data_IF_888836415943
#
_entry.id   IF_888836415943
#
_cell.length_a   1.000
_cell.length_b   1.000
_cell.length_c   1.000
_cell.angle_alpha   90.00
_cell.angle_beta   90.00
_cell.angle_gamma   90.00
#
_symmetry.space_group_name_H-M   'P 1'
#
loop_
_entity.id
_entity.type
_entity.pdbx_description
1 polymer ?
#
# COMPACT_ATOMS: atom_id res chain seq x y z
N UNK A 1 -10.60 12.16 25.28
CA UNK A 1 -10.03 13.50 24.92
C UNK A 1 -9.22 12.97 23.51
N UNK A 2 -8.57 12.08 23.73
CA UNK A 2 -7.05 11.66 22.69
C UNK A 2 -7.42 11.23 21.31
N UNK A 3 -8.57 10.57 21.56
CA UNK A 3 -9.57 10.10 20.25
C UNK A 3 -10.30 10.99 19.69
N UNK A 4 -10.66 12.03 19.80
CA UNK A 4 -11.57 13.31 19.75
C UNK A 4 -10.44 14.02 19.02
N UNK A 5 -9.11 14.40 19.40
CA UNK A 5 -8.09 14.82 19.08
C UNK A 5 -7.69 13.99 17.80
N UNK A 6 -7.70 13.13 17.62
CA UNK A 6 -7.26 12.70 16.24
C UNK A 6 -7.86 12.53 15.20
N UNK A 7 -9.02 12.35 15.33
CA UNK A 7 -10.55 12.13 14.56
C UNK A 7 -10.65 13.79 13.97
N UNK A 8 -10.44 14.61 15.24
CA UNK A 8 -10.50 15.82 14.17
C UNK A 8 -9.11 16.46 13.53
N UNK A 9 -8.14 16.10 13.74
CA UNK A 9 -6.90 16.20 12.92
C UNK A 9 -7.03 15.38 11.55
N UNK A 10 -7.44 14.31 11.80
CA UNK A 10 -7.47 13.90 10.30
C UNK A 10 -8.66 13.86 9.45
N UNK A 11 -10.00 14.88 10.03
CA UNK A 11 -11.08 15.27 9.29
C UNK A 11 -10.41 16.60 8.70
N UNK A 12 -9.70 17.39 9.85
CA UNK A 12 -8.89 18.50 8.94
C UNK A 12 -8.14 18.77 8.07
N UNK A 13 -7.47 17.55 8.12
CA UNK A 13 -5.97 17.32 6.84
C UNK A 13 -6.98 16.91 6.02
N UNK A 14 -8.23 15.79 5.94
CA UNK A 14 -8.36 15.52 4.50
C UNK A 14 -9.24 16.66 4.39
N UNK A 15 -9.88 17.31 4.67
CA UNK A 15 -10.76 18.63 4.26
C UNK A 15 -9.38 19.71 2.86
N UNK A 16 -8.56 19.81 4.13
CA UNK A 16 -7.72 20.30 3.50
C UNK A 16 -6.92 20.49 2.13
N UNK A 17 -6.81 19.19 2.13
CA UNK A 17 -5.68 18.37 1.50
C UNK A 17 -6.35 17.12 0.16
N UNK A 18 -7.79 17.06 0.20
CA UNK A 18 -8.37 16.45 -0.38
C UNK A 18 -7.39 15.94 -1.99
N UNK A 19 -7.60 16.89 -2.34
CA UNK A 19 -6.70 17.30 -3.84
C UNK A 19 -5.88 15.68 -3.61
N UNK A 20 -4.86 16.02 -3.08
CA UNK A 20 -3.94 15.24 -2.47
C UNK A 20 -4.44 13.35 -2.36
N UNK A 21 -4.84 13.36 -1.83
CA UNK A 21 -5.72 12.04 -1.54
C UNK A 21 -6.71 11.53 -2.52
N UNK A 22 -7.18 12.26 -3.81
CA UNK A 22 -7.67 11.99 -4.37
C UNK A 22 -6.39 11.79 -5.58
N UNK A 23 -5.73 12.45 -6.06
CA UNK A 23 -4.65 12.02 -7.38
C UNK A 23 -4.01 10.55 -6.50
N UNK A 24 -4.01 10.35 -5.31
CA UNK A 24 -3.49 9.38 -4.82
C UNK A 24 -4.26 8.24 -5.16
N UNK A 25 -5.41 8.03 -4.76
CA UNK A 25 -6.15 7.02 -5.09
C UNK A 25 -6.73 6.92 -6.68
N UNK A 26 -6.53 7.70 -7.61
CA UNK A 26 -6.92 7.38 -8.35
C UNK A 26 -5.84 7.09 -9.59
N UNK A 27 -4.43 7.18 -8.80
CA UNK A 27 -3.39 6.73 -9.26
C UNK A 27 -3.49 5.03 -8.98
N UNK A 28 -3.69 4.86 -7.97
CA UNK A 28 -3.71 3.32 -7.07
C UNK A 28 -4.82 2.45 -8.02
N UNK A 29 -6.19 3.48 -8.13
CA UNK A 29 -7.09 3.15 -8.77
C UNK A 29 -6.98 2.21 -10.63
N UNK A 30 -6.63 3.22 -11.25
CA UNK A 30 -5.37 2.95 -12.49
C UNK A 30 -4.76 1.80 -12.89
N UNK A 31 -4.28 1.75 -11.64
CA UNK A 31 -3.03 0.88 -11.41
C UNK A 31 -3.92 -0.62 -11.57
N UNK A 32 -4.75 -0.63 -10.68
CA UNK A 32 -5.10 -1.95 -10.32
C UNK A 32 -6.52 -2.34 -11.35
N UNK A 33 -6.82 -1.84 -12.41
CA UNK A 33 -7.29 -1.92 -13.31
C UNK A 33 -6.37 -1.81 -14.46
N UNK A 34 -5.38 -1.67 -14.67
CA UNK A 34 -4.07 -2.03 -15.96
C UNK A 34 -3.66 -3.47 -15.11
N UNK A 35 -3.16 -3.87 -13.61
CA UNK A 35 -2.86 -4.83 -13.57
C UNK A 35 -3.53 -6.28 -14.45
N UNK A 36 -4.72 -6.38 -14.59
CA UNK A 36 -5.06 -7.54 -15.38
C UNK A 36 -4.94 -7.49 -16.71
N UNK A 37 -5.31 -6.18 -16.81
CA UNK A 37 -5.38 -6.26 -18.57
C UNK A 37 -3.76 -6.71 -19.18
N UNK A 38 -2.55 -6.56 -18.25
CA UNK A 38 -1.28 -6.40 -18.50
C UNK A 38 -1.50 -8.49 -19.14
N UNK A 39 -2.04 -8.98 -18.23
CA UNK A 39 -2.36 -10.73 -17.94
C UNK A 39 -2.46 -10.93 -19.41
N UNK A 40 -2.84 -10.81 -20.38
CA UNK A 40 -3.47 -11.16 -21.06
C UNK A 40 -1.95 -10.82 -22.48
N UNK A 41 -1.02 -9.92 -21.82
CA UNK A 41 -0.38 -9.38 -23.24
C UNK A 41 1.15 -10.72 -22.61
N UNK A 42 1.32 -11.02 -21.09
CA UNK A 42 2.14 -11.64 -20.93
C UNK A 42 2.42 -13.48 -20.91
N UNK A 43 3.23 -13.75 -21.71
CA UNK A 43 3.42 -15.24 -21.45
C UNK A 43 3.43 -16.01 -19.96
N UNK A 44 3.00 -17.66 -19.69
CA UNK A 44 3.38 -17.91 -18.77
C UNK A 44 4.44 -17.62 -17.69
N UNK A 45 5.43 -18.12 -19.05
CA UNK A 45 6.73 -17.69 -17.62
C UNK A 45 7.33 -16.38 -17.35
N UNK A 46 6.39 -15.09 -18.18
CA UNK A 46 6.60 -13.48 -17.83
C UNK A 46 5.61 -13.04 -16.17
N UNK A 47 4.75 -13.89 -16.65
CA UNK A 47 3.65 -14.00 -15.27
C UNK A 47 4.51 -15.11 -14.31
N UNK A 48 5.10 -15.57 -14.30
CA UNK A 48 5.37 -16.19 -13.28
C UNK A 48 6.59 -15.36 -12.61
N UNK A 49 7.40 -15.29 -13.26
CA UNK A 49 8.48 -13.72 -13.00
C UNK A 49 8.08 -12.77 -12.53
N UNK A 50 6.99 -11.84 -13.19
CA UNK A 50 6.23 -11.01 -12.55
C UNK A 50 5.87 -11.17 -11.03
N UNK A 51 5.05 -12.01 -10.86
CA UNK A 51 4.42 -12.83 -9.53
C UNK A 51 5.73 -12.58 -8.48
N UNK A 52 6.38 -13.00 -9.35
CA UNK A 52 8.00 -13.63 -7.58
C UNK A 52 8.48 -11.94 -7.85
N UNK A 53 8.72 -11.26 -8.42
CA UNK A 53 9.09 -9.83 -8.15
C UNK A 53 8.18 -8.97 -7.57
N UNK A 54 7.47 -8.96 -7.36
CA UNK A 54 5.98 -8.57 -7.05
C UNK A 54 5.02 -9.01 -5.54
N UNK A 55 5.80 -10.02 -5.51
CA UNK A 55 5.06 -10.83 -4.00
C UNK A 55 6.08 -11.42 -3.66
N UNK A 56 7.33 -11.76 -2.48
CA UNK A 56 8.03 -12.26 -2.33
C UNK A 56 7.48 -13.11 -1.38
N UNK A 57 6.52 -13.13 -1.22
CA UNK A 57 5.66 -14.42 -0.82
C UNK A 57 5.32 -15.61 -1.77
N UNK A 58 5.55 -15.29 -2.84
CA UNK A 58 5.06 -16.30 -3.80
C UNK A 58 6.28 -16.71 -4.34
N UNK A 59 7.44 -16.06 -4.00
CA UNK A 59 8.50 -16.61 -4.25
C UNK A 59 8.79 -17.78 -2.79
N UNK A 60 8.37 -17.55 -1.97
CA UNK A 60 9.02 -18.11 -0.86
C UNK A 60 7.94 -19.62 -0.82
N UNK A 61 6.51 -19.33 -1.06
CA UNK A 61 5.76 -20.41 -1.39
C UNK A 61 5.99 -21.36 -2.21
N UNK A 62 6.58 -21.18 -3.40
CA UNK A 62 7.51 -21.63 -4.54
C UNK A 62 8.62 -22.53 -4.24
N UNK A 63 9.54 -22.13 -3.22
CA UNK A 63 10.54 -22.65 -2.41
C UNK A 63 10.50 -23.54 -0.89
N UNK A 64 9.10 -24.20 -1.03
CA UNK A 64 8.83 -24.83 -0.30
C UNK A 64 9.45 -24.97 1.67
N UNK A 65 9.93 -23.73 1.84
CA UNK A 65 10.45 -23.46 3.34
C UNK A 65 9.13 -22.55 4.03
N UNK A 66 8.45 -23.55 4.02
CA UNK A 66 6.96 -22.43 5.02
C UNK A 66 7.69 -22.06 6.06
N UNK A 67 8.58 -21.46 6.97
CA UNK A 67 8.32 -20.44 7.94
C UNK A 67 7.73 -19.63 8.16
N UNK A 68 6.68 -20.07 8.91
CA UNK A 68 5.81 -18.68 8.80
C UNK A 68 6.06 -17.43 9.09
N UNK A 69 7.07 -17.42 10.44
CA UNK A 69 8.17 -16.36 10.45
C UNK A 69 8.97 -15.81 9.82
N UNK A 70 9.29 -16.29 8.49
CA UNK A 70 9.51 -15.77 7.40
C UNK A 70 9.14 -15.15 6.20
N UNK A 71 8.13 -15.39 6.31
CA UNK A 71 6.80 -14.44 5.86
C UNK A 71 6.64 -13.42 6.20
N UNK A 72 6.13 -13.44 7.38
CA UNK A 72 5.73 -12.14 8.33
C UNK A 72 7.23 -11.22 8.34
N UNK A 73 8.22 -12.01 8.32
CA UNK A 73 9.31 -11.24 8.19
C UNK A 73 9.55 -10.23 6.88
N UNK A 74 9.38 -10.82 6.05
CA UNK A 74 9.64 -10.47 4.68
C UNK A 74 8.14 -9.26 4.64
N UNK A 75 7.00 -9.33 4.71
CA UNK A 75 6.07 -8.30 5.16
C UNK A 75 6.45 -6.67 5.60
N UNK A 76 7.07 -7.12 6.69
CA UNK A 76 7.59 -6.25 7.58
C UNK A 76 8.35 -5.31 7.03
N UNK A 77 9.85 -6.17 6.64
CA UNK A 77 10.95 -5.41 6.41
C UNK A 77 10.08 -4.67 4.47
N UNK A 78 9.12 -5.21 3.60
CA UNK A 78 9.00 -4.31 2.75
C UNK A 78 7.96 -3.45 2.92
N UNK A 79 7.08 -3.36 4.24
CA UNK A 79 6.56 -1.77 4.45
C UNK A 79 7.21 -0.99 4.93
N UNK A 80 8.13 -1.35 6.33
CA UNK A 80 9.37 -0.82 6.41
C UNK A 80 9.83 0.14 5.12
N UNK A 81 10.31 -0.25 4.46
CA UNK A 81 11.10 -0.11 3.06
C UNK A 81 10.55 0.81 2.16
N UNK A 82 9.05 0.82 1.96
CA UNK A 82 8.42 1.77 1.41
C UNK A 82 7.54 2.71 2.22
N UNK A 83 7.87 2.98 3.46
CA UNK A 83 7.92 3.91 4.53
C UNK A 83 8.70 5.20 4.57
N UNK A 84 10.21 4.10 4.31
CA UNK A 84 11.50 4.58 4.41
C UNK A 84 11.99 5.45 2.83
N UNK A 85 11.12 4.87 1.80
CA UNK A 85 11.07 5.59 0.60
C UNK A 85 10.04 6.44 0.08
N UNK A 86 9.04 6.72 0.84
CA UNK A 86 8.08 7.88 1.09
C UNK A 86 8.58 8.78 1.67
N UNK A 87 9.20 8.51 3.01
CA UNK A 87 9.72 9.50 3.83
C UNK A 87 10.76 10.62 3.34
N UNK A 88 11.92 9.74 2.48
CA UNK A 88 12.99 10.32 1.50
C UNK A 88 12.89 11.10 0.41
N UNK A 89 11.14 10.84 -0.11
CA UNK A 89 10.95 11.35 -1.25
C UNK A 89 10.33 12.48 -1.03
N UNK A 90 10.05 12.36 0.26
CA UNK A 90 8.80 13.61 0.96
C UNK A 90 10.73 14.39 0.94
N UNK A 91 11.35 14.35 1.42
CA UNK A 91 12.63 15.10 1.81
C UNK A 91 13.21 15.85 0.36
N UNK A 92 13.02 15.10 -0.86
CA UNK A 92 14.05 15.41 -2.17
C UNK A 92 13.17 15.93 -2.50
N UNK A 93 11.87 16.86 -1.89
CA UNK A 93 10.87 17.64 -3.02
C UNK A 93 10.84 16.89 -4.45
N UNK A 94 10.46 15.73 -4.90
CA UNK A 94 10.22 14.72 -5.98
C UNK A 94 8.75 14.23 -5.58
N UNK A 95 8.62 14.50 -4.05
CA UNK A 95 7.27 13.19 -3.90
C UNK A 95 6.32 13.76 -4.08
N UNK A 96 5.81 14.64 -4.81
CA UNK A 96 4.55 15.29 -5.69
C UNK A 96 4.79 14.64 -6.91
N UNK A 97 6.09 13.98 -7.93
CA UNK A 97 5.37 13.00 -9.49
C UNK A 97 5.67 11.84 -8.70
N UNK A 98 6.66 11.45 -7.72
CA UNK A 98 6.85 10.38 -7.44
C UNK A 98 5.59 9.08 -6.68
N UNK A 99 5.17 9.72 -5.71
CA UNK A 99 4.30 9.07 -5.38
C UNK A 99 2.65 8.92 -5.73
N UNK A 100 2.23 9.32 -6.82
CA UNK A 100 1.42 8.76 -7.39
C UNK A 100 1.41 7.57 -8.48
N UNK A 101 2.88 7.44 -8.86
CA UNK A 101 3.55 6.43 -9.52
C UNK A 101 4.00 5.41 -8.54
N UNK A 102 4.43 5.65 -7.34
CA UNK A 102 4.26 4.46 -6.49
C UNK A 102 3.60 3.63 -6.66
N UNK A 103 2.09 4.32 -6.02
CA UNK A 103 0.77 3.71 -5.50
C UNK A 103 0.31 3.29 -7.03
N UNK A 104 0.12 3.96 -7.96
CA UNK A 104 -0.05 3.41 -9.06
C UNK A 104 0.79 1.97 -9.63
N UNK A 105 2.09 2.25 -9.14
CA UNK A 105 2.65 0.52 -9.53
C UNK A 105 2.42 -0.51 -8.44
N UNK A 106 2.04 0.04 -7.02
CA UNK A 106 1.88 -0.93 -6.18
C UNK A 106 0.03 -1.41 -7.03
N UNK A 107 -0.90 -0.70 -7.35
CA UNK A 107 -2.21 -0.77 -8.08
C UNK A 107 -1.63 -2.00 -8.90
N UNK A 108 -1.03 -2.09 -9.75
CA UNK A 108 -0.71 -2.27 -10.81
C UNK A 108 -0.25 -3.85 -10.04
N UNK A 109 0.43 -4.30 -9.39
CA UNK A 109 1.08 -5.44 -9.00
C UNK A 109 -0.45 -5.96 -7.98
N UNK A 110 -1.18 -5.20 -7.51
CA UNK A 110 -2.47 -5.70 -6.82
C UNK A 110 -3.26 -6.45 -7.84
N UNK A 111 -3.59 -5.43 -8.99
CA UNK A 111 -4.31 -5.65 -9.89
C UNK A 111 -3.79 -7.12 -10.76
N UNK A 112 -2.70 -6.98 -11.23
CA UNK A 112 -1.98 -8.30 -11.66
C UNK A 112 -2.27 -9.54 -10.96
N UNK A 113 -2.03 -9.62 -9.33
CA UNK A 113 -1.96 -10.71 -9.03
C UNK A 113 -3.37 -11.27 -8.78
N UNK A 114 -4.29 -10.35 -8.32
CA UNK A 114 -5.74 -11.03 -8.56
C UNK A 114 -6.30 -11.62 -9.85
N UNK A 115 -5.76 -10.84 -10.65
CA UNK A 115 -6.25 -11.15 -12.10
C UNK A 115 -5.86 -12.35 -12.72
N UNK A 116 -4.15 -12.30 -12.32
CA UNK A 116 -3.84 -13.67 -12.69
C UNK A 116 -4.45 -15.32 -12.11
N UNK A 117 -4.78 -14.76 -10.61
CA UNK A 117 -5.64 -15.84 -9.92
C UNK A 117 -6.78 -16.41 -10.29
N UNK A 118 -7.56 -14.75 -10.41
CA UNK A 118 -8.94 -15.34 -11.75
C UNK A 118 -8.68 -15.58 -12.69
N UNK A 119 -7.48 -15.66 -13.37
CA UNK A 119 -7.39 -16.16 -14.89
C UNK A 119 -7.51 -17.54 -14.65
N UNK A 120 -6.40 -18.02 -13.65
CA UNK A 120 -6.31 -19.34 -13.79
C UNK A 120 -7.23 -20.46 -13.14
N UNK A 121 -7.72 -19.89 -11.98
CA UNK A 121 -8.70 -20.34 -11.08
C UNK A 121 -10.23 -20.11 -10.91
N UNK A 122 -10.61 -19.00 -12.00
CA UNK A 122 -11.96 -18.68 -11.94
C UNK A 122 -13.00 -18.10 -11.12
N UNK A 123 -13.66 -18.61 -10.57
CA UNK A 123 -14.49 -17.47 -9.14
C UNK A 123 -13.67 -18.25 -8.16
N UNK A 124 -12.70 -19.71 -7.90
CA UNK A 124 -12.26 -19.65 -6.73
C UNK A 124 -11.07 -19.08 -6.75
N UNK A 125 -10.36 -18.82 -7.74
CA UNK A 125 -9.78 -17.79 -7.73
C UNK A 125 -10.32 -15.95 -7.19
N UNK A 126 -10.97 -15.88 -7.57
CA UNK A 126 -11.33 -14.63 -7.05
C UNK A 126 -11.80 -14.32 -5.42
N UNK A 127 -12.44 -15.29 -5.01
CA UNK A 127 -12.97 -16.25 -3.76
C UNK A 127 -11.38 -15.95 -3.08
N UNK A 128 -10.18 -16.32 -3.39
CA UNK A 128 -8.89 -16.81 -2.81
C UNK A 128 -8.55 -15.00 -2.90
N UNK A 129 -8.60 -14.41 -3.80
CA UNK A 129 -8.51 -12.85 -3.43
C UNK A 129 -9.30 -12.18 -2.41
N UNK A 130 -10.24 -12.24 -2.75
CA UNK A 130 -11.27 -11.15 -1.70
C UNK A 130 -10.98 -11.76 -0.10
N UNK A 131 -10.43 -13.42 0.26
CA UNK A 131 -10.21 -13.74 1.79
C UNK A 131 -8.85 -13.48 2.01
N UNK A 132 -8.00 -13.86 1.29
CA UNK A 132 -6.44 -13.60 1.19
C UNK A 132 -5.67 -12.26 0.85
N UNK A 133 -6.23 -11.52 -0.41
CA UNK A 133 -5.52 -10.57 -0.58
C UNK A 133 -6.46 -9.26 -0.39
N UNK A 134 -7.37 -8.92 -0.25
CA UNK A 134 -8.55 -8.24 -0.01
C UNK A 134 -7.95 -7.41 1.58
N UNK A 135 -8.08 -8.29 2.65
CA UNK A 135 -8.32 -7.80 4.00
C UNK A 135 -6.89 -7.15 4.65
N UNK A 136 -5.65 -7.13 4.25
CA UNK A 136 -4.49 -6.71 4.32
C UNK A 136 -3.97 -6.04 4.11
N UNK A 137 -4.84 -5.90 2.95
CA UNK A 137 -4.22 -4.41 1.83
C UNK A 137 -5.41 -3.23 1.64
N UNK A 138 -6.41 -3.33 2.76
CA UNK A 138 -7.48 -2.31 2.88
C UNK A 138 -6.35 -1.48 3.62
N UNK A 139 -5.98 -2.68 4.56
CA UNK A 139 -4.89 -1.16 5.89
C UNK A 139 -3.77 -0.74 5.21
N UNK A 140 -2.91 -1.45 4.32
CA UNK A 140 -1.70 -0.89 3.49
C UNK A 140 -2.16 0.10 2.46
N UNK A 141 -3.05 -0.32 2.01
CA UNK A 141 -3.50 1.12 0.95
C UNK A 141 -4.09 2.54 1.72
N UNK A 142 -4.68 2.59 2.98
CA UNK A 142 -5.32 3.19 3.59
C UNK A 142 -3.82 3.77 4.20
N UNK A 143 -3.15 3.53 4.59
CA UNK A 143 -1.88 3.39 4.98
C UNK A 143 -0.67 4.43 4.32
N UNK A 144 -0.39 4.04 2.94
CA UNK A 144 0.04 4.80 1.75
C UNK A 144 -0.74 5.66 1.14
N UNK A 145 -1.99 5.91 1.14
CA UNK A 145 -2.61 6.48 0.56
C UNK A 145 -2.14 8.06 1.69
N UNK A 146 -2.58 7.60 2.91
CA UNK A 146 -2.40 8.95 4.20
C UNK A 146 -1.03 9.23 3.97
N UNK A 147 -0.33 8.35 4.37
CA UNK A 147 1.08 9.01 4.82
C UNK A 147 1.78 9.31 2.93
N UNK A 148 1.47 8.95 1.80
CA UNK A 148 1.79 10.18 0.82
C UNK A 148 1.15 11.03 0.59
N UNK A 149 -0.58 11.76 1.17
CA UNK A 149 -1.14 12.72 1.53
C UNK A 149 -0.04 13.46 2.70
N UNK A 150 0.60 12.73 3.16
CA UNK A 150 0.83 13.70 4.56
C UNK A 150 2.46 14.25 3.99
N UNK A 151 3.06 13.53 3.21
CA UNK A 151 3.82 13.89 2.53
C UNK A 151 4.21 14.55 1.94
N UNK A 152 3.18 15.05 1.09
CA UNK A 152 2.64 16.00 0.09
C UNK A 152 2.36 17.58 0.31
N UNK A 153 1.61 16.96 1.38
CA UNK A 153 1.12 18.35 2.12
C UNK A 153 2.02 19.08 2.76
N UNK A 154 2.91 18.40 2.90
CA UNK A 154 4.08 19.12 4.25
C UNK A 154 4.95 20.39 3.41
N UNK A 155 4.99 19.91 2.04
CA UNK A 155 5.98 20.63 0.59
C UNK A 155 4.89 22.08 0.43
N UNK A 156 3.47 21.71 0.61
CA UNK A 156 2.87 23.35 0.59
C UNK A 156 3.03 24.03 1.34
N UNK A 157 2.78 23.74 2.04
CA UNK A 157 2.80 24.53 3.66
C UNK A 157 4.30 25.06 3.25
N UNK A 158 5.74 24.74 3.30
CA UNK A 158 6.91 25.21 3.11
C UNK A 158 6.82 26.47 2.17
N UNK A 159 6.09 25.96 1.06
CA UNK A 159 6.28 26.42 -0.42
C UNK A 159 5.56 27.83 0.08
N UNK A 160 4.53 28.29 0.66
CA UNK A 160 3.78 29.82 0.98
C UNK A 160 3.98 30.07 1.93
N UNK A 161 5.23 30.95 2.30
CA UNK A 161 5.70 31.73 3.55
C UNK A 161 5.01 33.08 3.59
N UNK A 162 3.58 32.87 3.65
CA UNK A 162 2.95 34.76 3.94
C UNK A 162 2.65 34.53 4.93
N UNK A 163 2.81 35.68 5.49
CA UNK A 163 2.45 36.28 7.00
C UNK A 163 2.73 36.67 8.40
N UNK A 164 3.02 36.78 9.15
CA UNK A 164 3.36 36.72 10.18
C UNK A 164 2.22 35.36 11.22
N UNK A 165 0.79 36.13 10.55
CA UNK A 165 -0.27 35.35 11.49
C UNK A 165 -0.35 33.91 11.03
N UNK A 166 0.54 33.45 10.18
CA UNK A 166 0.26 32.26 9.46
C UNK A 166 1.50 31.08 10.44
N UNK A 167 2.09 32.02 10.98
CA UNK A 167 3.69 31.62 11.48
C UNK A 167 3.35 30.46 12.95
N UNK A 168 2.40 31.03 13.56
CA UNK A 168 1.71 29.88 15.01
C UNK A 168 0.52 29.23 14.48
N UNK A 169 -0.11 29.40 12.98
CA UNK A 169 -1.31 28.17 12.69
C UNK A 169 0.00 27.08 12.09
N UNK A 170 1.04 27.86 11.36
CA UNK A 170 2.00 26.65 10.76
C UNK A 170 2.85 25.70 11.84
N UNK A 171 3.01 26.28 13.02
CA UNK A 171 4.03 25.32 13.86
C UNK A 171 3.31 23.97 14.47
N UNK A 172 1.77 24.42 15.09
CA UNK A 172 0.71 23.37 15.37
C UNK A 172 0.50 22.40 14.08
N UNK A 173 0.10 23.07 13.11
CA UNK A 173 0.24 21.93 11.79
C UNK A 173 1.63 20.88 11.47
N UNK A 174 2.50 21.36 11.70
CA UNK A 174 3.27 20.36 11.62
C UNK A 174 3.67 19.40 12.73
N UNK A 175 3.13 19.67 14.17
CA UNK A 175 3.11 18.22 15.08
C UNK A 175 2.07 17.78 14.23
N UNK A 176 0.89 18.05 13.84
CA UNK A 176 -0.22 17.16 13.37
C UNK A 176 0.11 16.66 12.16
N UNK A 177 0.81 16.75 11.51
CA UNK A 177 1.69 16.55 9.95
C UNK A 177 2.38 15.27 10.78
N UNK A 178 3.56 15.45 11.59
CA UNK A 178 4.00 14.12 12.37
C UNK A 178 2.83 13.23 12.78
N UNK A 179 2.19 13.40 13.67
CA UNK A 179 1.46 12.29 14.60
C UNK A 179 0.51 11.82 13.41
N UNK A 180 0.14 12.42 12.27
CA UNK A 180 -0.77 11.55 11.33
C UNK A 180 0.12 10.93 10.98
N UNK A 181 1.72 11.46 9.91
CA UNK A 181 2.34 10.18 9.59
C UNK A 181 2.79 8.96 10.45
N UNK A 182 2.93 9.38 12.10
CA UNK A 182 2.86 8.20 12.94
C UNK A 182 1.98 7.00 12.64
N UNK A 183 0.58 7.70 12.82
CA UNK A 183 -0.40 7.28 12.24
C UNK A 183 -0.86 6.23 11.37
N UNK A 184 -0.62 6.54 10.22
CA UNK A 184 -0.56 5.88 8.75
C UNK A 184 0.41 4.76 8.90
N UNK A 185 1.66 5.16 9.32
CA UNK A 185 2.75 3.99 9.56
C UNK A 185 2.20 3.35 10.46
N UNK A 186 1.34 3.46 11.62
CA UNK A 186 1.35 2.23 12.16
C UNK A 186 -0.02 1.47 11.67
N UNK A 187 -1.04 2.19 11.00
CA UNK A 187 -1.94 1.28 10.04
C UNK A 187 -1.06 0.19 8.92
N UNK A 188 -0.22 0.93 8.42
CA UNK A 188 0.47 0.16 7.47
C UNK A 188 1.24 -0.89 7.65
N UNK A 189 1.93 -1.14 8.92
CA UNK A 189 2.30 -1.84 9.90
C UNK A 189 0.92 -3.23 10.38
N UNK A 190 0.07 -2.50 10.79
CA UNK A 190 -1.21 -3.61 10.94
C UNK A 190 -1.25 -4.19 9.92
N UNK A 191 -1.36 -3.55 8.68
CA UNK A 191 -1.47 -4.27 7.26
C UNK A 191 -0.52 -5.29 6.65
N UNK A 192 0.61 -5.13 7.20
CA UNK A 192 2.40 -6.15 7.19
C UNK A 192 1.70 -7.13 8.10
N UNK A 193 1.69 -7.07 9.36
CA UNK A 193 1.02 -8.40 10.39
C UNK A 193 0.01 -9.35 10.16
N UNK A 194 -1.25 -8.56 9.51
CA UNK A 194 -2.03 -9.25 8.53
C UNK A 194 -1.44 -9.86 7.25
N UNK A 195 -0.87 -9.37 6.62
CA UNK A 195 -0.27 -10.18 5.34
C UNK A 195 0.33 -11.25 5.63
N UNK A 196 1.45 -10.96 6.56
CA UNK A 196 2.52 -12.18 7.27
C UNK A 196 1.33 -13.47 7.75
N UNK A 197 0.09 -13.13 7.86
CA UNK A 197 -0.39 -14.35 8.94
C UNK A 197 -0.95 -14.51 8.11
N UNK A 198 -2.18 -13.94 6.89
CA UNK A 198 -3.01 -14.44 6.67
C UNK A 198 -2.76 -14.95 5.39
N UNK A 199 -1.71 -14.29 4.47
CA UNK A 199 -1.30 -15.04 3.25
C UNK A 199 -0.52 -16.55 3.21
N UNK A 200 0.46 -16.82 4.07
CA UNK A 200 0.96 -18.35 4.26
C UNK A 200 -0.74 -19.48 4.15
N UNK A 201 -1.41 -19.07 5.23
CA UNK A 201 -2.25 -19.47 5.30
C UNK A 201 -3.66 -20.32 3.96
N UNK A 202 -3.55 -18.76 3.40
CA UNK A 202 -4.23 -19.07 1.96
C UNK A 202 -3.75 -19.68 0.61
N UNK A 203 -2.31 -19.00 0.38
CA UNK A 203 -1.36 -20.19 -0.29
C UNK A 203 -1.35 -21.69 0.34
N UNK A 204 -1.70 -21.76 1.45
CA UNK A 204 -1.66 -23.17 1.96
C UNK A 204 -3.15 -24.36 1.59
N UNK A 205 -4.29 -23.47 1.27
CA UNK A 205 -5.57 -23.70 0.97
C UNK A 205 -5.27 -23.73 -0.83
N UNK A 206 -4.67 -22.78 -1.23
CA UNK A 206 -4.76 -23.00 -2.52
C UNK A 206 -3.91 -24.16 -2.98
N UNK A 207 -2.92 -24.09 -2.93
CA UNK A 207 -1.56 -25.51 -3.23
C UNK A 207 -2.39 -26.71 -2.73
N UNK A 208 -3.30 -27.22 -2.03
CA UNK A 208 -3.49 -28.60 -1.63
C UNK A 208 -5.17 -28.56 -2.30
N UNK A 209 -5.75 -27.27 -2.96
CA UNK A 209 -6.25 -27.73 -4.27
C UNK A 209 -5.90 -27.88 -5.65
N UNK A 210 -4.47 -27.39 -5.92
CA UNK A 210 -3.85 -27.78 -7.12
C UNK A 210 -3.35 -28.60 -6.77
N UNK A 211 -2.91 -29.60 -5.77
CA UNK A 211 -2.27 -30.89 -6.08
C UNK A 211 -3.38 -31.63 -6.06
N UNK A 212 -4.61 -31.95 -5.68
CA UNK A 212 -5.26 -32.47 -5.92
C UNK A 212 -6.04 -32.78 -6.90
N UNK A 213 -5.96 -31.99 -8.10
CA UNK A 213 -6.43 -32.07 -9.72
C UNK A 213 -5.54 -32.92 -10.44
#
# INVERSE_FOLDING_TARGET
MLLIRIYRMLTDHFKNFFLYYLILTLALVSGIVIGPLLIKIFNLESKIRILRLANPYFSLALTSSYLENSVLRASIVQQIYLVLVICLMGFLNVGFYILPLVLLAKGITLGFTVGFLVSNMGLKGLVLSIGGIYPQNLFILAGLIGLGAVVMSTKEVVRKPLSRVFINYHKGRSNDAIVLGILYTIILLVGAILEGVLSPRILGLSLDYFIKL
#
